data_IF_634127162477
#
_entry.id   IF_634127162477
#
_cell.length_a   1.000
_cell.length_b   1.000
_cell.length_c   1.000
_cell.angle_alpha   90.00
_cell.angle_beta   90.00
_cell.angle_gamma   90.00
#
_symmetry.space_group_name_H-M   'P 1'
#
loop_
_entity.id
_entity.type
_entity.pdbx_description
1 polymer ?
#
# COMPACT_ATOMS: atom_id res chain seq x y z
N UNK A 1 -10.34 5.36 22.65
CA UNK A 1 -8.89 5.22 23.00
C UNK A 1 -7.73 5.39 21.42
N UNK A 2 -7.36 6.62 21.77
CA UNK A 2 -6.41 7.13 20.54
C UNK A 2 -5.44 5.81 19.99
N UNK A 3 -5.55 5.83 18.74
CA UNK A 3 -4.28 5.09 17.48
C UNK A 3 -3.19 5.00 18.19
N UNK A 4 -2.59 5.56 18.49
CA UNK A 4 -1.03 5.91 18.86
C UNK A 4 -0.86 4.54 20.38
N UNK A 5 -1.89 4.16 21.23
CA UNK A 5 -1.57 3.25 22.27
C UNK A 5 -1.40 1.93 21.60
N UNK A 6 -2.50 1.53 20.55
CA UNK A 6 -2.56 0.24 19.98
C UNK A 6 -1.42 0.01 18.96
N UNK A 7 -0.90 0.84 18.76
CA UNK A 7 0.39 0.55 17.37
C UNK A 7 1.91 0.82 18.26
N UNK A 8 2.05 1.57 19.01
CA UNK A 8 2.85 1.40 19.87
C UNK A 8 2.71 0.23 21.16
N UNK A 9 2.49 -1.12 20.63
CA UNK A 9 2.38 -2.20 21.14
C UNK A 9 2.78 -2.92 20.34
N UNK A 10 3.25 -2.71 18.93
CA UNK A 10 3.51 -3.77 17.98
C UNK A 10 5.37 -3.53 18.34
N UNK A 11 6.35 -4.75 18.77
CA UNK A 11 7.76 -4.62 18.47
C UNK A 11 8.64 -3.85 17.90
N UNK A 12 7.90 -3.03 16.93
CA UNK A 12 8.87 -2.36 15.87
C UNK A 12 8.42 -0.83 15.74
N UNK A 13 9.28 -0.05 15.55
CA UNK A 13 9.51 1.26 15.76
C UNK A 13 8.68 2.22 14.56
N UNK A 14 7.40 2.80 14.79
CA UNK A 14 6.76 3.96 13.92
C UNK A 14 7.19 4.74 13.56
N UNK A 15 7.34 5.02 12.35
CA UNK A 15 7.88 6.34 11.41
C UNK A 15 6.23 6.88 11.03
N UNK A 16 6.41 8.02 10.89
CA UNK A 16 5.12 8.57 10.24
C UNK A 16 5.75 9.87 9.08
N UNK A 17 4.69 9.94 7.84
CA UNK A 17 5.28 11.27 6.87
C UNK A 17 5.10 12.38 7.75
N UNK A 18 5.97 13.44 7.61
CA UNK A 18 6.23 14.92 8.52
C UNK A 18 5.67 15.84 7.35
N UNK A 19 4.79 16.64 8.04
CA UNK A 19 4.45 17.73 7.74
C UNK A 19 5.05 18.75 6.86
N UNK A 20 6.29 19.02 6.99
CA UNK A 20 7.21 19.56 6.19
C UNK A 20 7.88 18.78 5.55
N UNK A 21 8.35 19.13 3.81
CA UNK A 21 9.26 18.14 2.85
C UNK A 21 10.97 18.08 3.38
N UNK A 22 10.96 19.25 4.24
CA UNK A 22 12.37 19.18 4.51
C UNK A 22 12.74 17.99 5.61
N UNK A 23 11.38 17.60 6.17
CA UNK A 23 11.48 16.40 7.04
C UNK A 23 12.17 14.85 6.74
N UNK A 24 11.77 15.18 5.42
CA UNK A 24 11.03 13.97 4.24
C UNK A 24 12.83 12.75 4.50
N UNK A 25 13.81 13.45 4.08
CA UNK A 25 15.14 13.08 4.03
C UNK A 25 15.52 12.23 5.86
N UNK A 26 15.12 12.90 6.79
CA UNK A 26 15.64 12.72 8.06
C UNK A 26 14.73 11.94 8.59
N UNK A 27 13.50 11.67 8.34
CA UNK A 27 12.33 10.42 8.89
C UNK A 27 12.95 9.37 8.03
N UNK A 28 12.97 9.08 6.51
CA UNK A 28 13.88 8.02 5.69
C UNK A 28 15.18 7.63 6.01
N UNK A 29 16.21 8.38 6.39
CA UNK A 29 17.53 8.05 7.73
C UNK A 29 17.25 7.02 8.49
N UNK A 30 16.19 7.60 9.42
CA UNK A 30 15.73 7.11 11.11
C UNK A 30 15.36 5.76 10.41
N UNK A 31 14.17 5.48 9.70
CA UNK A 31 13.30 4.45 9.37
C UNK A 31 14.35 3.47 8.83
N UNK A 32 15.88 3.89 7.73
CA UNK A 32 16.44 2.68 7.43
C UNK A 32 17.29 2.47 8.05
N UNK A 33 17.75 3.15 9.03
CA UNK A 33 18.97 3.19 10.44
C UNK A 33 18.08 1.82 11.18
N UNK A 34 16.63 2.21 11.35
CA UNK A 34 15.94 1.41 12.21
C UNK A 34 16.41 -0.25 11.44
N UNK A 35 15.72 -0.11 10.78
CA UNK A 35 15.72 -1.80 9.39
C UNK A 35 17.32 -2.22 9.66
N UNK A 36 18.21 -1.13 9.55
CA UNK A 36 19.62 -1.75 9.92
C UNK A 36 20.12 -2.79 10.94
N UNK A 37 19.45 -2.00 11.85
CA UNK A 37 19.92 -2.49 13.43
C UNK A 37 18.97 -3.69 13.84
N UNK A 38 17.78 -3.92 13.51
CA UNK A 38 16.98 -4.62 13.99
C UNK A 38 17.17 -6.24 12.88
N UNK A 39 18.13 -5.90 11.80
CA UNK A 39 18.65 -7.11 11.16
C UNK A 39 20.12 -7.76 11.76
N UNK A 40 20.82 -6.75 12.35
CA UNK A 40 22.48 -7.21 13.38
C UNK A 40 22.21 -7.47 14.80
N UNK A 41 20.77 -6.92 15.75
CA UNK A 41 20.60 -7.36 16.91
C UNK A 41 19.73 -8.35 17.15
N UNK A 42 19.82 -9.29 18.02
CA UNK A 42 18.65 -10.21 18.86
C UNK A 42 17.68 -9.18 20.36
N UNK A 43 18.12 -7.99 19.73
CA UNK A 43 17.71 -7.69 20.94
C UNK A 43 15.65 -6.68 20.87
N UNK A 44 15.01 -7.59 20.90
CA UNK A 44 13.85 -7.22 20.95
C UNK A 44 12.82 -6.74 20.37
N UNK A 45 13.66 -5.65 18.96
CA UNK A 45 13.30 -5.30 18.21
C UNK A 45 12.78 -5.17 16.58
N UNK A 46 12.26 -5.65 16.18
CA UNK A 46 11.63 -7.16 15.21
C UNK A 46 11.59 -6.49 13.64
N UNK A 47 11.12 -4.89 14.03
CA UNK A 47 11.34 -3.87 12.78
C UNK A 47 10.50 -2.81 12.72
N UNK A 48 10.02 -1.97 11.63
CA UNK A 48 10.17 -1.17 11.07
C UNK A 48 8.90 -0.62 10.68
N UNK A 49 8.10 0.48 10.74
CA UNK A 49 6.71 0.48 10.34
C UNK A 49 6.84 2.00 9.62
N UNK A 50 6.80 2.37 8.48
CA UNK A 50 6.75 3.53 8.04
C UNK A 50 5.38 3.97 7.34
N UNK A 51 4.04 5.11 7.97
CA UNK A 51 3.09 5.14 7.42
C UNK A 51 3.25 6.39 6.47
N UNK A 52 2.71 6.17 5.41
CA UNK A 52 2.50 7.66 4.34
C UNK A 52 1.42 7.76 3.50
N UNK A 53 0.88 8.67 3.29
CA UNK A 53 -0.44 9.05 2.36
C UNK A 53 -0.17 8.86 1.52
N UNK A 54 -0.81 8.16 0.28
CA UNK A 54 -0.84 7.93 -0.97
C UNK A 54 -1.08 9.53 -1.66
N UNK A 55 -0.15 9.80 -2.88
CA UNK A 55 -0.05 11.10 -3.29
C UNK A 55 0.95 12.16 -2.37
N UNK A 56 1.11 12.10 -1.46
CA UNK A 56 1.71 12.41 -0.03
C UNK A 56 3.30 12.21 -1.05
N UNK A 57 4.43 13.29 0.33
CA UNK A 57 5.67 13.54 -0.12
C UNK A 57 6.03 12.13 -0.37
N UNK A 58 6.36 11.28 0.36
CA UNK A 58 7.08 10.03 0.57
C UNK A 58 6.36 9.06 -0.45
N UNK A 59 5.13 9.00 -0.63
CA UNK A 59 4.47 8.01 -2.16
C UNK A 59 4.75 8.46 -3.45
N UNK A 60 4.98 9.54 -3.65
CA UNK A 60 5.34 9.81 -4.89
C UNK A 60 7.15 10.39 -5.14
N UNK A 61 7.70 10.81 -4.22
CA UNK A 61 9.28 10.93 -4.43
C UNK A 61 10.07 10.25 -3.66
N UNK A 62 10.07 9.18 -3.55
CA UNK A 62 10.78 8.22 -2.81
C UNK A 62 10.59 7.13 -2.80
N UNK A 63 11.69 6.46 -3.97
CA UNK A 63 11.81 4.58 -3.92
C UNK A 63 11.87 4.30 -2.88
N UNK A 64 12.16 2.74 -2.21
CA UNK A 64 12.03 1.97 -1.36
C UNK A 64 12.74 1.28 -1.70
N UNK A 65 14.02 1.11 -1.61
CA UNK A 65 15.04 -0.05 -1.91
C UNK A 65 15.09 -1.24 -0.77
N UNK A 66 15.69 -2.46 -1.87
CA UNK A 66 15.80 -3.71 -1.04
C UNK A 66 15.16 -3.79 0.71
N UNK A 67 15.52 -3.45 1.46
CA UNK A 67 15.01 -4.36 2.59
C UNK A 67 14.14 -2.78 2.89
N UNK A 68 14.15 -1.56 2.68
CA UNK A 68 12.91 -0.84 3.03
C UNK A 68 11.57 -0.82 2.79
N UNK A 69 11.33 -1.79 1.98
CA UNK A 69 9.80 -2.01 1.64
C UNK A 69 9.87 -3.55 1.30
N UNK A 70 9.92 -4.67 1.95
CA UNK A 70 9.88 -5.97 1.68
C UNK A 70 7.50 -6.13 2.25
N UNK A 71 7.21 -5.20 2.56
CA UNK A 71 5.95 -5.46 2.78
C UNK A 71 4.98 -4.27 2.62
N UNK A 72 4.41 -4.08 1.62
CA UNK A 72 3.29 -2.68 1.29
C UNK A 72 1.61 -3.01 1.36
N UNK A 73 1.37 -2.34 2.63
CA UNK A 73 -0.07 -2.34 2.48
C UNK A 73 -0.68 -0.72 2.23
N UNK A 74 -1.50 -1.80 1.78
CA UNK A 74 -2.62 -0.24 0.62
C UNK A 74 -3.97 -0.13 1.64
N UNK A 75 -4.03 0.74 2.24
CA UNK A 75 -5.31 0.58 3.18
C UNK A 75 -6.64 1.55 2.64
N UNK A 76 -7.84 1.06 1.90
CA UNK A 76 -8.67 1.93 1.22
C UNK A 76 -7.77 1.80 0.28
N UNK A 77 -8.62 3.05 -0.86
CA UNK A 77 -8.89 3.36 -2.58
C UNK A 77 -8.75 4.96 -2.40
N UNK A 78 -7.66 5.32 -3.07
CA UNK A 78 -7.20 6.76 -3.23
C UNK A 78 -7.85 7.36 -3.91
N UNK A 79 -9.17 7.49 -3.70
CA UNK A 79 -10.69 8.33 -4.39
C UNK A 79 -10.04 10.00 -3.98
N UNK A 80 -9.72 10.67 -5.96
CA UNK A 80 -9.84 11.94 -5.02
C UNK A 80 -11.07 12.88 -4.38
N UNK A 81 -11.34 14.13 -4.41
CA UNK A 81 -12.18 14.21 -4.02
C UNK A 81 -12.97 14.93 -4.97
N UNK A 82 -14.54 14.42 -5.13
CA UNK A 82 -15.48 14.67 -6.09
C UNK A 82 -15.96 15.72 -5.97
N UNK A 83 -15.75 16.25 -5.09
CA UNK A 83 -16.54 17.65 -4.34
C UNK A 83 -15.56 19.41 -5.32
N UNK A 84 -14.42 18.94 -5.92
CA UNK A 84 -13.35 19.83 -6.10
C UNK A 84 -13.74 20.15 -7.28
N UNK A 85 -14.27 21.26 -7.88
CA UNK A 85 -14.79 22.02 -9.17
C UNK A 85 -13.89 21.63 -10.26
N UNK A 86 -12.61 21.42 -10.16
CA UNK A 86 -12.26 21.30 -11.40
C UNK A 86 -12.29 19.80 -11.73
N UNK A 87 -12.48 18.93 -10.97
CA UNK A 87 -12.72 17.39 -11.62
C UNK A 87 -14.49 17.28 -11.74
N UNK A 88 -15.43 18.30 -11.21
CA UNK A 88 -16.79 18.47 -11.86
C UNK A 88 -16.69 18.60 -13.06
N UNK A 89 -15.50 19.49 -13.32
CA UNK A 89 -15.77 19.98 -14.73
C UNK A 89 -15.39 19.44 -15.38
N UNK A 90 -14.35 18.55 -15.24
CA UNK A 90 -13.84 17.65 -16.05
C UNK A 90 -14.57 16.54 -16.68
N UNK A 91 -15.04 15.64 -15.31
CA UNK A 91 -16.36 14.45 -15.55
C UNK A 91 -17.41 15.77 -16.53
N UNK A 92 -18.22 16.27 -15.86
CA UNK A 92 -19.29 17.15 -16.92
C UNK A 92 -18.67 16.88 -18.81
N UNK A 93 -17.28 17.85 -18.90
CA UNK A 93 -16.54 17.86 -20.06
C UNK A 93 -16.87 16.36 -20.78
N UNK A 94 -15.86 15.13 -19.89
CA UNK A 94 -15.61 13.54 -20.64
C UNK A 94 -17.55 13.27 -20.81
N UNK A 95 -18.19 13.84 -20.05
CA UNK A 95 -19.71 12.93 -19.95
C UNK A 95 -20.63 13.31 -21.61
N UNK A 96 -19.91 14.83 -21.85
CA UNK A 96 -20.62 15.39 -23.02
C UNK A 96 -20.13 14.79 -24.45
N UNK A 97 -18.86 15.07 -24.03
CA UNK A 97 -17.59 14.68 -25.45
C UNK A 97 -17.48 12.99 -25.45
N UNK A 98 -17.71 12.28 -24.61
CA UNK A 98 -17.38 10.78 -24.82
C UNK A 98 -18.82 9.63 -24.60
N UNK A 99 -18.56 9.21 -25.71
CA UNK A 99 -19.44 7.82 -25.73
C UNK A 99 -19.76 6.83 -24.44
N UNK A 100 -20.68 7.12 -23.53
CA UNK A 100 -21.29 6.16 -22.43
C UNK A 100 -21.25 4.59 -23.11
N UNK A 101 -20.07 3.86 -22.10
CA UNK A 101 -19.98 2.22 -22.69
C UNK A 101 -20.46 1.65 -21.31
N UNK A 102 -20.94 0.97 -21.33
CA UNK A 102 -21.97 -0.38 -20.84
C UNK A 102 -22.68 0.43 -19.58
N UNK A 103 -22.98 1.50 -20.06
CA UNK A 103 -24.49 2.25 -18.69
C UNK A 103 -23.03 3.10 -17.60
N UNK A 104 -22.15 3.21 -18.23
CA UNK A 104 -20.62 3.69 -17.62
C UNK A 104 -20.56 5.22 -18.07
N UNK A 105 -20.77 6.31 -16.86
CA UNK A 105 -20.25 7.36 -17.47
C UNK A 105 -18.83 7.41 -17.46
N UNK A 106 -18.43 8.86 -18.74
CA UNK A 106 -16.81 8.52 -18.92
C UNK A 106 -16.32 9.10 -17.40
N UNK A 107 -16.97 9.98 -16.72
CA UNK A 107 -16.63 10.83 -15.85
C UNK A 107 -16.76 10.01 -14.99
N UNK A 108 -17.10 8.72 -14.75
CA UNK A 108 -17.14 7.86 -13.49
C UNK A 108 -16.00 6.67 -13.64
N UNK A 109 -15.81 6.30 -14.93
CA UNK A 109 -14.43 5.88 -15.48
C UNK A 109 -12.75 7.09 -15.12
N UNK A 110 -13.48 8.26 -14.91
CA UNK A 110 -11.99 8.94 -14.65
C UNK A 110 -11.67 9.15 -13.25
N UNK A 111 -12.58 8.69 -12.47
CA UNK A 111 -12.37 8.87 -10.98
C UNK A 111 -11.81 7.51 -10.77
N UNK A 112 -12.05 6.30 -11.06
CA UNK A 112 -11.75 5.37 -10.57
C UNK A 112 -10.23 5.28 -11.37
N UNK A 113 -9.72 5.90 -12.77
CA UNK A 113 -8.80 6.07 -13.14
C UNK A 113 -7.64 6.33 -12.21
N UNK A 114 -8.05 8.11 -11.75
CA UNK A 114 -6.95 8.60 -11.30
C UNK A 114 -6.88 7.59 -9.58
N UNK A 115 -7.67 7.32 -9.18
CA UNK A 115 -7.57 6.19 -8.11
C UNK A 115 -6.78 5.17 -8.43
N UNK A 116 -6.99 4.22 -9.23
CA UNK A 116 -6.19 3.21 -9.65
C UNK A 116 -4.81 4.01 -10.26
N UNK A 117 -4.62 4.85 -10.93
CA UNK A 117 -3.07 5.38 -11.06
C UNK A 117 -2.24 5.53 -10.18
N UNK A 118 -2.86 6.23 -8.77
CA UNK A 118 -2.14 6.65 -7.85
C UNK A 118 -1.83 5.48 -7.45
N UNK A 119 -2.80 4.68 -7.06
CA UNK A 119 -2.26 3.02 -6.61
C UNK A 119 -1.07 2.70 -7.12
N UNK A 120 -1.22 2.42 -8.32
CA UNK A 120 -0.48 1.52 -9.34
C UNK A 120 1.27 2.65 -8.85
N UNK A 121 0.93 3.98 -8.85
CA UNK A 121 2.07 4.76 -8.85
C UNK A 121 2.93 3.76 -7.36
N UNK A 122 2.15 4.30 -6.15
CA UNK A 122 2.33 3.94 -4.84
C UNK A 122 3.41 1.93 -4.68
N UNK A 123 2.62 1.40 -4.78
CA UNK A 123 2.82 -0.28 -5.26
C UNK A 123 4.09 0.07 -6.19
N UNK A 124 4.33 0.91 -7.36
CA UNK A 124 5.34 0.27 -8.21
C UNK A 124 6.65 0.79 -7.50
N UNK A 125 6.76 1.62 -6.52
CA UNK A 125 7.89 1.98 -6.04
C UNK A 125 8.66 0.83 -4.86
N UNK A 126 7.68 -0.18 -4.71
CA UNK A 126 8.28 -1.22 -3.95
C UNK A 126 9.57 -1.79 -4.75
N UNK A 127 9.56 -2.33 -5.68
CA UNK A 127 9.89 -3.02 -6.91
C UNK A 127 10.48 -2.67 -7.86
N UNK A 128 12.21 -2.58 -7.59
CA UNK A 128 12.91 -1.90 -8.61
C UNK A 128 13.99 -2.31 -9.27
N UNK A 129 14.02 -3.52 -9.07
CA UNK A 129 14.78 -4.12 -10.35
C UNK A 129 14.11 -5.82 -9.87
N UNK A 130 15.01 -6.59 -11.20
CA UNK A 130 14.46 -8.18 -11.59
C UNK A 130 15.09 -9.12 -10.17
N UNK A 131 15.91 -8.41 -9.46
CA UNK A 131 16.65 -9.12 -7.97
C UNK A 131 16.12 -8.69 -6.78
N UNK A 132 14.75 -8.11 -6.88
CA UNK A 132 13.86 -7.24 -5.78
C UNK A 132 12.44 -7.94 -5.56
N UNK A 133 12.68 -7.84 -4.35
CA UNK A 133 11.21 -8.83 -3.90
C UNK A 133 10.15 -7.71 -2.59
N UNK A 134 8.90 -7.43 -2.65
CA UNK A 134 8.50 -7.25 -2.36
C UNK A 134 6.57 -7.71 -1.96
N UNK A 135 5.91 -8.31 -0.77
CA UNK A 135 4.81 -8.83 -0.74
C UNK A 135 3.44 -7.00 -0.23
N UNK A 136 2.77 -7.02 -1.42
CA UNK A 136 2.00 -5.73 -1.70
C UNK A 136 0.52 -6.77 -0.87
N UNK A 137 -0.05 -5.65 -0.11
CA UNK A 137 -1.00 -6.31 0.77
C UNK A 137 -2.22 -5.24 0.32
N UNK A 138 -3.81 -5.48 -0.21
CA UNK A 138 -4.84 -4.60 -0.91
C UNK A 138 -5.74 -4.59 0.63
N UNK A 139 -5.98 -3.81 1.11
CA UNK A 139 -7.02 -4.00 2.51
C UNK A 139 -8.11 -2.99 2.05
N UNK A 140 -9.06 -3.34 0.74
CA UNK A 140 -10.69 -2.76 0.86
C UNK A 140 -10.89 -3.95 0.09
N UNK A 141 -12.53 -4.16 0.29
CA UNK A 141 -13.20 -5.05 -0.64
C UNK A 141 -13.43 -4.77 -2.12
N UNK A 142 -13.73 -3.68 -2.55
CA UNK A 142 -13.48 -2.97 -3.82
C UNK A 142 -12.39 -3.35 -4.56
N UNK A 143 -10.95 -3.56 -3.98
CA UNK A 143 -9.89 -4.49 -5.10
C UNK A 143 -10.68 -5.89 -5.69
N UNK A 144 -11.63 -6.59 -5.19
CA UNK A 144 -11.89 -7.56 -5.57
C UNK A 144 -12.91 -7.72 -6.86
N UNK A 145 -13.07 -6.37 -7.20
CA UNK A 145 -14.13 -6.08 -8.46
C UNK A 145 -13.25 -6.01 -9.49
N UNK A 146 -14.35 -7.59 -10.88
CA UNK A 146 -13.16 -7.63 -12.07
C UNK A 146 -12.66 -6.03 -12.85
N UNK A 147 -13.97 -4.75 -12.75
CA UNK A 147 -13.10 -3.49 -13.25
C UNK A 147 -12.00 -3.39 -12.05
N UNK A 148 -11.72 -3.06 -11.28
CA UNK A 148 -10.59 -2.29 -10.41
C UNK A 148 -9.53 -3.64 -10.55
N UNK A 149 -9.60 -5.19 -11.13
CA UNK A 149 -8.30 -5.76 -11.21
C UNK A 149 -8.15 -5.61 -12.56
N UNK A 150 -8.67 -5.15 -13.20
CA UNK A 150 -8.47 -5.03 -14.78
C UNK A 150 -7.22 -4.14 -14.96
N UNK A 151 -7.64 -2.99 -13.89
CA UNK A 151 -6.42 -1.89 -13.97
C UNK A 151 -5.37 -1.70 -13.46
N UNK A 152 -5.03 -2.61 -12.57
CA UNK A 152 -3.90 -3.40 -12.10
C UNK A 152 -2.96 -3.80 -13.56
N UNK A 153 -1.75 -3.37 -13.37
CA UNK A 153 -0.87 -3.69 -14.25
C UNK A 153 -0.30 -5.53 -14.28
N UNK A 154 -0.36 -5.66 -15.49
CA UNK A 154 -0.30 -7.44 -15.89
C UNK A 154 0.58 -8.29 -14.66
N UNK A 155 1.41 -7.57 -14.64
CA UNK A 155 2.13 -8.43 -13.59
C UNK A 155 1.87 -8.46 -12.16
N UNK A 156 0.88 -7.71 -12.01
CA UNK A 156 0.45 -7.74 -10.38
C UNK A 156 -0.65 -8.39 -10.38
N UNK A 157 -1.55 -8.57 -11.77
CA UNK A 157 -2.81 -9.16 -11.48
C UNK A 157 -2.53 -10.56 -11.53
N UNK A 158 -1.70 -10.89 -12.52
CA UNK A 158 -1.04 -12.50 -12.48
C UNK A 158 -1.05 -12.99 -10.93
N UNK A 159 -0.28 -12.80 -10.33
CA UNK A 159 -0.08 -12.88 -9.45
C UNK A 159 -0.79 -12.95 -8.07
N UNK A 160 -2.31 -11.99 -7.92
CA UNK A 160 -3.10 -11.90 -7.00
C UNK A 160 -3.57 -13.25 -6.77
N UNK A 161 -3.89 -13.19 -5.38
CA UNK A 161 -5.03 -14.43 -4.65
C UNK A 161 -5.75 -12.93 -3.85
N UNK A 162 -7.17 -13.65 -3.49
CA UNK A 162 -8.22 -12.97 -2.79
C UNK A 162 -8.10 -13.67 -1.78
N UNK A 163 -8.00 -12.64 -0.19
CA UNK A 163 -8.59 -13.54 0.86
C UNK A 163 -10.12 -12.77 1.59
N UNK A 164 -10.72 -13.44 1.95
CA UNK A 164 -11.97 -12.92 2.68
C UNK A 164 -11.73 -12.79 3.90
N UNK A 165 -11.10 -13.72 4.58
CA UNK A 165 -10.80 -13.64 6.02
C UNK A 165 -9.06 -13.43 6.32
N UNK A 166 -8.79 -12.67 7.49
CA UNK A 166 -7.10 -12.59 7.88
C UNK A 166 -6.22 -13.90 7.80
N UNK A 167 -7.00 -14.90 8.82
CA UNK A 167 -6.08 -16.09 8.66
C UNK A 167 -5.04 -16.35 7.38
N UNK A 168 -5.99 -17.32 6.73
CA UNK A 168 -5.43 -17.30 5.07
C UNK A 168 -4.71 -16.44 4.80
N UNK A 169 -4.71 -15.01 4.79
CA UNK A 169 -4.06 -14.31 4.26
C UNK A 169 -2.50 -13.64 4.83
N UNK A 170 -2.59 -14.18 6.41
CA UNK A 170 -1.95 -13.79 6.76
C UNK A 170 -0.51 -14.93 6.43
N UNK A 171 -1.41 -16.50 6.80
CA UNK A 171 -0.55 -17.74 6.58
C UNK A 171 -0.12 -17.57 4.57
N UNK A 172 -0.55 -16.80 3.84
CA UNK A 172 0.07 -16.96 2.75
C UNK A 172 1.15 -15.81 2.38
N UNK A 173 1.51 -14.57 3.43
CA UNK A 173 2.14 -14.08 3.61
C UNK A 173 3.59 -14.64 4.12
N UNK A 174 3.24 -15.57 4.94
CA UNK A 174 4.50 -16.04 6.17
C UNK A 174 4.89 -16.86 4.90
N UNK A 175 4.31 -17.35 4.34
CA UNK A 175 4.84 -18.37 3.01
C UNK A 175 5.91 -18.04 2.18
N UNK A 176 5.76 -16.43 1.79
CA UNK A 176 6.78 -15.80 0.71
C UNK A 176 7.36 -15.35 1.65
N UNK A 177 8.16 -15.21 2.81
CA UNK A 177 8.90 -14.86 3.49
C UNK A 177 9.68 -16.02 3.68
N UNK A 178 8.94 -16.88 4.09
CA UNK A 178 9.75 -18.59 4.13
C UNK A 178 10.78 -19.01 3.06
N UNK A 179 9.92 -18.49 1.74
CA UNK A 179 10.35 -19.26 0.70
C UNK A 179 11.45 -18.12 0.41
N UNK A 180 11.78 -16.52 0.21
CA UNK A 180 12.29 -15.83 0.32
C UNK A 180 13.60 -15.64 0.87
N UNK A 181 13.55 -16.32 2.09
CA UNK A 181 14.70 -16.67 2.55
C UNK A 181 15.53 -17.62 2.53
N UNK A 182 15.35 -18.75 1.94
CA UNK A 182 15.89 -19.92 1.54
C UNK A 182 16.45 -20.07 -0.08
N UNK A 183 15.97 -19.09 -1.30
CA UNK A 183 16.24 -18.93 -2.39
C UNK A 183 17.18 -18.13 -2.62
N UNK A 184 18.28 -18.33 -2.98
CA UNK A 184 19.62 -17.97 -3.44
C UNK A 184 19.53 -17.02 -4.75
N UNK A 185 19.46 -15.75 -4.69
CA UNK A 185 19.59 -14.32 -5.54
C UNK A 185 19.64 -14.58 -6.90
N UNK A 186 19.15 -15.79 -7.55
CA UNK A 186 19.04 -15.42 -9.44
C UNK A 186 17.11 -15.83 -9.70
N UNK A 187 16.49 -15.76 -8.84
CA UNK A 187 14.86 -15.98 -8.98
C UNK A 187 14.06 -16.14 -8.03
N UNK A 188 14.11 -14.61 -7.69
CA UNK A 188 13.32 -13.96 -6.37
C UNK A 188 11.90 -13.67 -7.04
N UNK A 189 11.24 -14.54 -6.78
CA UNK A 189 10.08 -14.40 -7.16
C UNK A 189 8.56 -13.10 -6.61
N UNK A 190 8.17 -11.78 -7.34
CA UNK A 190 7.09 -11.13 -6.99
C UNK A 190 6.03 -11.89 -6.68
N UNK A 191 5.43 -11.61 -5.10
CA UNK A 191 3.80 -12.38 -5.15
C UNK A 191 3.20 -11.02 -4.50
N UNK A 192 2.15 -10.80 -5.13
CA UNK A 192 0.91 -10.00 -4.78
C UNK A 192 0.25 -10.37 -4.22
N UNK A 193 -0.81 -10.17 -2.79
CA UNK A 193 -1.99 -10.49 -2.21
C UNK A 193 -2.67 -9.38 -2.25
N UNK A 194 -3.75 -9.80 -2.91
CA UNK A 194 -5.35 -9.04 -2.83
C UNK A 194 -6.23 -9.22 -1.59
N UNK A 195 -6.89 -9.02 -0.99
CA UNK A 195 -8.05 -8.84 -0.18
C UNK A 195 -7.66 -9.70 1.44
N UNK A 196 -6.90 -8.90 2.20
CA UNK A 196 -7.17 -9.33 3.73
C UNK A 196 -8.06 -8.77 4.60
N UNK A 197 -8.88 -9.47 4.22
CA UNK A 197 -10.14 -8.92 5.11
C UNK A 197 -10.23 -9.31 6.36
N UNK A 198 -9.44 -8.24 6.82
CA UNK A 198 -9.30 -8.42 8.86
C UNK A 198 -10.89 -8.06 9.15
N UNK A 199 -11.71 -9.18 9.63
CA UNK A 199 -12.30 -8.50 9.61
C UNK A 199 -12.51 -8.78 11.77
N UNK A 200 -11.57 -8.64 11.91
CA UNK A 200 -11.35 -8.26 13.34
C UNK A 200 -9.53 -7.43 13.48
N UNK A 201 -9.72 -6.55 12.82
CA UNK A 201 -9.02 -5.10 13.20
C UNK A 201 -9.90 -4.60 13.64
N UNK A 202 -11.26 -4.52 14.47
CA UNK A 202 -12.01 -3.88 15.01
C UNK A 202 -11.23 -3.35 16.18
N UNK A 203 -9.80 -3.08 16.10
CA UNK A 203 -9.04 -2.07 17.29
C UNK A 203 -8.39 -1.60 17.19
N UNK A 204 -7.36 -2.02 16.07
CA UNK A 204 -5.78 -1.51 15.35
C UNK A 204 -6.59 -0.30 14.59
N UNK A 205 -7.30 -0.57 13.72
CA UNK A 205 -7.49 0.09 12.68
C UNK A 205 -9.04 0.86 12.50
N UNK A 206 -10.44 0.08 13.62
CA UNK A 206 -11.19 1.43 14.01
C UNK A 206 -11.05 2.94 14.18
N UNK A 207 -9.42 3.12 14.90
CA UNK A 207 -9.67 4.63 15.05
C UNK A 207 -8.99 5.23 13.92
N UNK A 208 -8.19 4.80 13.03
CA UNK A 208 -7.74 4.87 11.45
C UNK A 208 -8.39 5.48 10.89
N UNK A 209 -9.77 5.10 10.98
CA UNK A 209 -10.85 5.51 9.84
C UNK A 209 -11.47 7.06 10.19
N UNK A 210 -11.07 7.24 11.74
CA UNK A 210 -11.39 8.62 11.76
C UNK A 210 -10.48 9.95 11.37
N UNK A 211 -9.55 9.92 10.88
CA UNK A 211 -8.67 10.43 9.92
C UNK A 211 -8.37 10.48 8.41
N UNK A 212 -9.74 10.73 7.75
CA UNK A 212 -9.42 10.26 6.47
C UNK A 212 -7.62 11.11 5.72
N UNK A 213 -6.91 10.53 5.06
CA UNK A 213 -6.44 10.49 4.53
C UNK A 213 -5.48 9.06 3.88
N UNK A 214 -5.62 8.20 2.99
CA UNK A 214 -5.31 7.03 2.00
C UNK A 214 -3.63 6.84 3.07
N UNK A 215 -3.46 5.26 3.95
CA UNK A 215 -2.29 4.93 4.22
C UNK A 215 -1.71 3.91 3.34
N UNK A 216 -0.58 4.14 3.02
CA UNK A 216 0.49 3.15 2.72
C UNK A 216 1.21 2.68 3.99
N UNK A 217 1.25 1.59 4.26
CA UNK A 217 2.15 1.33 5.71
C UNK A 217 2.93 0.04 5.08
N UNK A 218 4.69 0.47 5.07
CA UNK A 218 5.61 -0.49 4.82
C UNK A 218 5.49 -0.87 5.99
N UNK A 219 5.84 -2.28 5.79
CA UNK A 219 6.92 -3.18 7.17
C UNK A 219 7.70 -4.02 6.74
N UNK A 220 8.81 -4.29 7.60
CA UNK A 220 9.91 -4.93 7.33
C UNK A 220 9.24 -6.20 8.66
N UNK A 221 8.88 -7.25 8.20
CA UNK A 221 8.63 -8.44 8.85
C UNK A 221 9.88 -9.42 8.62
#
# INVERSE_FOLDING_TARGET
MSCNVIISRLPSQIFQEPKKANQVEQVLSEFSRCIQRCAVDAGGLTGALLLSVVGGKMSEGINFSDDLGRCVVMVGMPYPNIKSPELQEKMSYLDKHLPHSGGRSPGQALIENLCMKAVNQSIGRAIRHRGDYSSIVMCDRRYSRPATLSKLPTWIKSRTSTHTTFGPAFAALRKVRNKNAHESTHNKLLRCYKNIFISRVGTLMENLEKSWDFKMVMEKT
#
